data_IF_729736659961
#
_entry.id   IF_729736659961
#
_cell.length_a   1.000
_cell.length_b   1.000
_cell.length_c   1.000
_cell.angle_alpha   90.00
_cell.angle_beta   90.00
_cell.angle_gamma   90.00
#
_symmetry.space_group_name_H-M   'P 1'
#
loop_
_entity.id
_entity.type
_entity.pdbx_description
1 polymer ?
#
# COMPACT_ATOMS: atom_id res chain seq x y z
N UNK A 1 70.87 0.10 56.06
CA UNK A 1 69.79 0.75 54.85
C UNK A 1 69.00 -0.06 54.27
N UNK A 2 68.08 -1.03 54.31
CA UNK A 2 67.22 -2.28 52.92
C UNK A 2 66.44 -1.64 52.66
N UNK A 3 66.29 -1.64 51.12
CA UNK A 3 65.07 -1.15 50.91
C UNK A 3 64.62 -2.66 50.18
N UNK A 4 63.42 -2.71 50.79
CA UNK A 4 62.74 -4.10 49.82
C UNK A 4 62.11 -3.08 48.85
N UNK A 5 62.39 -3.85 47.64
CA UNK A 5 61.35 -3.88 46.29
C UNK A 5 60.24 -4.50 46.87
N UNK A 6 59.11 -4.31 47.06
CA UNK A 6 58.04 -4.87 46.34
C UNK A 6 57.29 -4.89 44.94
N UNK A 7 57.54 -6.31 44.45
CA UNK A 7 57.07 -6.40 42.82
C UNK A 7 55.66 -6.58 43.06
N UNK A 8 54.61 -5.95 42.86
CA UNK A 8 52.87 -5.72 42.97
C UNK A 8 52.95 -6.01 41.35
N UNK A 9 52.87 -7.85 41.21
CA UNK A 9 52.67 -8.66 40.19
C UNK A 9 51.09 -8.25 39.57
N UNK A 10 50.76 -7.38 38.72
CA UNK A 10 49.77 -6.57 38.18
C UNK A 10 48.89 -7.62 36.98
N UNK A 11 47.56 -8.79 37.70
CA UNK A 11 46.96 -9.93 36.67
C UNK A 11 46.31 -8.99 35.74
N UNK A 12 46.61 -9.14 34.23
CA UNK A 12 45.50 -8.40 33.63
C UNK A 12 44.42 -9.56 33.25
N UNK A 13 43.01 -9.42 34.22
CA UNK A 13 41.85 -9.82 33.48
C UNK A 13 41.99 -9.70 32.15
N UNK A 14 41.79 -10.51 31.04
CA UNK A 14 41.22 -10.32 29.95
C UNK A 14 40.02 -10.70 30.29
N UNK A 15 38.44 -9.67 30.18
CA UNK A 15 37.57 -9.68 29.76
C UNK A 15 36.93 -10.52 28.45
N UNK A 16 37.15 -11.52 28.31
CA UNK A 16 36.49 -11.54 26.85
C UNK A 16 34.99 -11.51 26.56
N UNK A 17 34.59 -10.19 26.20
CA UNK A 17 33.44 -9.62 25.88
C UNK A 17 32.85 -10.04 24.38
N UNK A 18 32.01 -11.66 24.98
CA UNK A 18 31.12 -11.97 24.22
C UNK A 18 30.52 -11.05 23.53
N UNK A 19 30.72 -10.61 21.95
CA UNK A 19 30.07 -10.03 21.15
C UNK A 19 28.46 -10.24 20.77
N UNK A 20 27.34 -10.41 21.66
CA UNK A 20 26.49 -10.89 21.38
C UNK A 20 26.03 -9.60 20.17
N UNK A 21 25.99 -10.28 18.88
CA UNK A 21 25.60 -9.87 17.86
C UNK A 21 24.03 -9.40 18.49
N UNK A 22 23.77 -8.36 18.82
CA UNK A 22 22.33 -7.31 18.82
C UNK A 22 21.67 -7.35 17.29
N UNK A 23 21.27 -8.46 17.24
CA UNK A 23 20.26 -8.10 15.98
C UNK A 23 18.78 -7.37 16.37
N UNK A 24 19.23 -5.80 16.27
CA UNK A 24 18.66 -4.75 16.94
C UNK A 24 18.51 -4.26 15.67
N UNK A 25 18.25 -4.59 14.35
CA UNK A 25 17.53 -3.68 13.67
C UNK A 25 16.69 -2.94 13.67
N UNK A 26 17.05 -1.78 13.47
CA UNK A 26 16.07 -0.89 14.21
C UNK A 26 14.36 -0.91 13.59
N UNK A 27 13.86 -1.17 14.00
CA UNK A 27 12.11 -1.54 13.81
C UNK A 27 11.56 -0.12 13.03
N UNK A 28 11.34 -0.04 12.00
CA UNK A 28 11.08 0.47 10.77
C UNK A 28 9.81 1.02 11.34
N UNK A 29 9.39 2.06 12.27
CA UNK A 29 8.02 2.34 12.42
C UNK A 29 7.65 2.83 10.73
N UNK A 30 5.54 2.27 10.52
CA UNK A 30 5.15 2.54 9.11
C UNK A 30 4.74 4.02 9.27
N UNK A 31 5.67 4.87 8.81
CA UNK A 31 5.64 6.21 8.12
C UNK A 31 3.98 6.54 7.70
N UNK A 32 3.39 7.49 8.27
CA UNK A 32 1.89 7.81 7.72
C UNK A 32 1.80 8.69 6.47
N UNK A 33 1.63 8.07 5.68
CA UNK A 33 1.61 8.74 4.52
C UNK A 33 0.06 10.04 4.07
N UNK A 34 -0.73 9.85 4.98
CA UNK A 34 -2.26 10.18 4.41
C UNK A 34 -2.18 11.33 4.23
N UNK A 35 -1.51 12.24 4.47
CA UNK A 35 -1.54 13.82 4.20
C UNK A 35 -0.99 13.73 2.96
N UNK A 36 0.34 13.16 2.66
CA UNK A 36 1.02 13.66 1.63
C UNK A 36 0.01 12.85 0.35
N UNK A 37 -0.59 11.71 0.63
CA UNK A 37 -0.96 10.85 -0.44
C UNK A 37 -2.52 12.01 -0.79
N UNK A 38 -3.42 12.59 0.00
CA UNK A 38 -4.33 13.50 -0.24
C UNK A 38 -3.54 14.83 -1.14
N UNK A 39 -2.84 15.18 -1.08
CA UNK A 39 -2.29 16.20 -2.03
C UNK A 39 -1.83 15.94 -3.44
N UNK A 40 -1.21 14.39 -2.97
CA UNK A 40 -0.76 14.00 -4.36
C UNK A 40 -2.38 13.58 -5.69
N UNK A 41 -2.82 13.15 -4.84
CA UNK A 41 -4.26 12.57 -5.51
C UNK A 41 -4.68 14.05 -6.07
N UNK A 42 -5.29 15.06 -5.26
CA UNK A 42 -5.99 16.27 -5.60
C UNK A 42 -4.54 17.25 -6.78
N UNK A 43 -3.20 16.76 -6.29
CA UNK A 43 -2.55 17.33 -7.56
C UNK A 43 -3.16 16.71 -9.05
N UNK A 44 -2.73 15.19 -8.81
CA UNK A 44 -3.27 14.48 -10.10
C UNK A 44 -4.57 15.13 -10.53
N UNK A 45 -5.56 14.89 -9.61
CA UNK A 45 -6.58 15.36 -10.08
C UNK A 45 -7.14 16.51 -10.69
N UNK A 46 -6.56 17.63 -10.00
CA UNK A 46 -6.26 19.08 -10.98
C UNK A 46 -5.59 18.93 -12.31
N UNK A 47 -4.21 18.15 -12.02
CA UNK A 47 -3.88 18.00 -13.18
C UNK A 47 -3.96 17.60 -14.50
N UNK A 48 -5.31 16.40 -14.07
CA UNK A 48 -6.24 15.89 -15.35
C UNK A 48 -7.63 16.14 -15.56
N UNK A 49 -7.70 17.46 -15.11
CA UNK A 49 -9.14 18.05 -15.12
C UNK A 49 -10.45 17.02 -14.59
N UNK A 50 -10.18 16.04 -13.88
CA UNK A 50 -10.83 14.92 -13.15
C UNK A 50 -11.77 15.74 -11.67
N UNK A 51 -13.10 14.73 -11.80
CA UNK A 51 -13.66 15.37 -10.11
C UNK A 51 -13.87 14.07 -9.66
N UNK A 52 -13.43 13.97 -8.13
CA UNK A 52 -13.45 12.28 -7.33
C UNK A 52 -14.31 12.76 -6.66
N UNK A 53 -15.14 11.54 -5.56
CA UNK A 53 -15.75 11.64 -4.65
C UNK A 53 -14.48 10.82 -3.69
N UNK A 54 -14.66 11.34 -2.62
CA UNK A 54 -13.73 11.08 -1.49
C UNK A 54 -14.59 10.39 -0.16
N UNK A 55 -14.21 8.99 0.10
CA UNK A 55 -14.67 8.59 1.30
C UNK A 55 -14.17 8.83 2.54
N UNK A 56 -14.56 8.33 3.76
CA UNK A 56 -14.58 8.83 4.82
C UNK A 56 -13.13 8.03 5.01
N UNK A 57 -12.58 6.72 4.53
CA UNK A 57 -11.30 6.28 4.28
C UNK A 57 -10.24 7.06 3.95
N UNK A 58 -10.57 7.89 3.10
CA UNK A 58 -9.52 8.26 2.30
C UNK A 58 -10.10 7.81 0.69
N UNK A 59 -10.20 7.11 0.11
CA UNK A 59 -10.49 6.30 -0.76
C UNK A 59 -11.05 7.53 -1.50
N UNK A 60 -10.37 7.95 -2.71
CA UNK A 60 -11.33 8.67 -4.34
C UNK A 60 -11.32 8.21 -5.19
N UNK A 61 -12.42 8.08 -5.93
CA UNK A 61 -13.29 7.51 -6.72
C UNK A 61 -14.16 8.16 -7.69
N UNK A 62 -13.85 7.98 -9.16
CA UNK A 62 -15.00 8.01 -9.98
C UNK A 62 -15.45 7.03 -11.08
N UNK A 63 -17.02 7.31 -10.86
CA UNK A 63 -18.20 6.15 -11.52
C UNK A 63 -17.97 7.17 -13.15
N UNK A 64 -17.35 6.33 -14.15
CA UNK A 64 -18.05 6.65 -15.13
C UNK A 64 -19.37 6.34 -15.61
N UNK A 65 -19.59 4.95 -15.52
CA UNK A 65 -20.57 4.31 -15.83
C UNK A 65 -20.95 3.58 -13.77
N UNK A 66 -22.06 3.87 -13.57
CA UNK A 66 -22.25 3.46 -12.47
C UNK A 66 -22.76 1.40 -12.84
N UNK A 67 -23.17 0.95 -14.33
CA UNK A 67 -23.59 -0.27 -13.66
C UNK A 67 -25.33 -0.42 -13.82
N UNK A 68 -25.74 -1.24 -14.10
CA UNK A 68 -27.33 -1.72 -13.89
C UNK A 68 -27.05 -3.13 -13.54
N UNK A 69 -26.73 -4.02 -13.52
CA UNK A 69 -26.63 -5.07 -12.67
C UNK A 69 -26.47 -5.21 -11.10
N UNK A 70 -26.42 -7.07 -10.43
CA UNK A 70 -25.77 -6.77 -9.76
C UNK A 70 -25.16 -5.69 -8.53
N UNK A 71 -25.34 -5.63 -7.30
CA UNK A 71 -24.60 -4.50 -6.60
C UNK A 71 -23.91 -5.83 -5.69
N UNK A 72 -22.16 -5.70 -5.85
CA UNK A 72 -21.43 -6.45 -4.91
C UNK A 72 -21.54 -5.89 -3.37
N UNK A 73 -20.73 -6.68 -2.35
CA UNK A 73 -20.89 -6.71 -1.37
C UNK A 73 -19.51 -6.67 -1.09
N UNK A 74 -18.71 -5.88 -0.25
CA UNK A 74 -17.26 -6.86 0.48
C UNK A 74 -16.55 -7.94 0.60
N UNK A 75 -17.34 -9.11 0.54
CA UNK A 75 -17.24 -10.16 0.60
C UNK A 75 -17.66 -11.17 -0.58
N UNK A 76 -18.33 -10.02 -1.95
CA UNK A 76 -18.38 -10.71 -3.36
C UNK A 76 -17.33 -11.01 -3.91
N UNK A 77 -17.54 -12.35 -4.76
CA UNK A 77 -16.92 -12.62 -5.81
C UNK A 77 -16.89 -12.26 -6.98
N UNK A 78 -16.49 -11.21 -7.70
CA UNK A 78 -16.34 -10.62 -8.74
C UNK A 78 -15.28 -11.17 -9.50
N UNK A 79 -15.59 -10.61 -10.95
CA UNK A 79 -14.17 -10.71 -12.28
C UNK A 79 -14.05 -8.93 -12.33
N UNK A 80 -13.26 -8.53 -12.83
CA UNK A 80 -12.92 -7.40 -12.90
C UNK A 80 -11.92 -7.43 -13.88
N UNK A 81 -12.15 -6.67 -14.99
CA UNK A 81 -10.96 -6.12 -15.85
C UNK A 81 -10.15 -4.88 -15.23
N UNK A 82 -8.89 -4.62 -15.19
CA UNK A 82 -8.06 -3.36 -14.87
C UNK A 82 -7.32 -2.84 -15.39
N UNK A 83 -6.87 -1.72 -15.31
CA UNK A 83 -5.60 -1.22 -15.24
C UNK A 83 -4.67 -0.69 -13.92
N UNK A 84 -3.60 -0.99 -13.21
CA UNK A 84 -2.95 -0.48 -12.43
C UNK A 84 -1.93 0.21 -12.48
N UNK A 85 -1.77 1.83 -12.08
CA UNK A 85 -0.75 2.40 -12.32
C UNK A 85 -0.69 3.70 -11.45
N UNK A 86 0.86 4.10 -11.50
CA UNK A 86 1.05 5.01 -10.45
C UNK A 86 0.78 6.34 -11.11
N UNK A 87 0.94 7.78 -10.43
CA UNK A 87 0.13 9.08 -10.59
C UNK A 87 1.19 9.92 -11.21
N UNK A 88 2.05 8.49 -12.10
CA UNK A 88 3.37 9.38 -13.29
C UNK A 88 2.42 8.68 -14.37
N UNK A 89 1.72 7.80 -14.42
CA UNK A 89 1.32 6.53 -15.59
C UNK A 89 2.29 5.73 -15.81
N UNK A 90 3.29 5.58 -15.24
CA UNK A 90 3.98 3.95 -15.18
C UNK A 90 2.52 3.17 -14.65
N UNK A 91 2.59 2.10 -15.56
CA UNK A 91 1.77 0.75 -15.58
C UNK A 91 2.58 -0.11 -14.50
N UNK A 92 1.94 -0.98 -13.45
CA UNK A 92 2.78 -1.55 -13.03
C UNK A 92 1.65 -3.01 -12.78
N UNK A 93 0.96 -3.19 -13.16
CA UNK A 93 -0.29 -4.38 -13.50
C UNK A 93 -1.43 -4.34 -14.53
N UNK A 94 -1.96 -5.01 -14.89
CA UNK A 94 -2.86 -4.79 -15.88
C UNK A 94 -3.62 -6.63 -16.44
N UNK A 95 -4.88 -6.42 -15.96
CA UNK A 95 -5.49 -8.04 -16.89
C UNK A 95 -5.60 -7.55 -17.95
N UNK A 96 -6.12 -8.81 -18.54
CA UNK A 96 -6.92 -9.26 -19.93
C UNK A 96 -8.31 -8.31 -19.79
N UNK A 97 -8.61 -7.78 -21.44
CA UNK A 97 -10.28 -7.77 -21.07
C UNK A 97 -11.12 -8.45 -20.81
N UNK A 98 -10.97 -9.78 -20.71
CA UNK A 98 -11.99 -10.92 -20.39
C UNK A 98 -11.99 -10.71 -18.45
N UNK A 99 -10.92 -9.87 -17.49
CA UNK A 99 -11.02 -9.44 -16.69
C UNK A 99 -10.33 -10.82 -15.75
N UNK A 100 -10.12 -10.59 -14.73
CA UNK A 100 -9.99 -11.95 -13.27
C UNK A 100 -10.88 -11.65 -12.32
N UNK A 101 -10.90 -13.27 -11.65
CA UNK A 101 -11.79 -13.62 -10.79
C UNK A 101 -11.14 -13.04 -9.26
N UNK A 102 -11.99 -12.29 -8.39
CA UNK A 102 -11.13 -11.65 -7.05
C UNK A 102 -12.24 -12.16 -6.03
N UNK A 103 -12.31 -12.55 -4.53
CA UNK A 103 -12.70 -12.38 -3.63
C UNK A 103 -12.50 -10.73 -3.12
N UNK A 104 -13.72 -9.97 -2.73
CA UNK A 104 -13.12 -8.30 -2.59
C UNK A 104 -12.39 -8.68 -1.24
N UNK A 105 -12.86 -9.85 -0.54
CA UNK A 105 -12.15 -9.57 0.83
C UNK A 105 -10.55 -9.99 1.05
N UNK A 106 -10.01 -10.09 -0.41
CA UNK A 106 -8.80 -10.88 -0.07
C UNK A 106 -7.81 -10.09 -0.95
N UNK A 107 -8.53 -8.69 -1.27
CA UNK A 107 -7.64 -7.82 -1.84
C UNK A 107 -7.24 -6.37 -1.10
N UNK A 108 -6.50 -5.43 -1.87
CA UNK A 108 -6.47 -4.64 -0.93
C UNK A 108 -7.33 -3.73 -0.45
N UNK A 109 -7.70 -3.12 0.46
CA UNK A 109 -8.67 -2.35 1.12
C UNK A 109 -9.25 -1.34 0.28
N UNK A 110 -8.33 -0.62 -0.34
CA UNK A 110 -9.04 0.55 -1.56
C UNK A 110 -9.91 -0.26 -3.05
N UNK A 111 -9.79 -1.95 -2.85
CA UNK A 111 -10.33 -2.41 -3.67
C UNK A 111 -11.48 -3.24 -2.99
N UNK A 112 -11.66 -3.56 -1.80
CA UNK A 112 -12.69 -3.97 -1.21
C UNK A 112 -13.95 -2.64 -0.98
N UNK A 113 -13.54 -1.84 -0.93
CA UNK A 113 -14.21 -0.96 -0.89
C UNK A 113 -15.10 -0.09 -1.73
N UNK A 114 -14.01 0.00 -2.98
CA UNK A 114 -14.16 0.89 -4.13
C UNK A 114 -15.09 0.15 -5.45
N UNK A 115 -14.98 -1.04 -5.06
CA UNK A 115 -15.42 -2.18 -6.51
C UNK A 115 -16.85 -2.08 -5.59
N UNK A 116 -16.91 -2.06 -4.70
CA UNK A 116 -18.58 -1.78 -4.29
C UNK A 116 -19.25 -0.82 -3.95
N UNK A 117 -18.84 -0.16 -4.92
CA UNK A 117 -19.58 1.59 -5.03
C UNK A 117 -20.33 1.49 -6.38
N UNK A 118 -19.74 0.22 -7.24
CA UNK A 118 -20.33 0.16 -8.65
C UNK A 118 -21.19 -1.29 -8.74
N UNK A 119 -22.05 -1.02 -9.89
CA UNK A 119 -23.18 -2.18 -10.05
C UNK A 119 -22.10 -3.00 -11.09
N UNK A 120 -22.64 -4.31 -11.12
CA UNK A 120 -22.13 -5.10 -12.58
C UNK A 120 -22.43 -4.35 -13.78
N UNK A 121 -21.32 -4.38 -14.71
CA UNK A 121 -21.61 -3.39 -16.06
C UNK A 121 -20.56 -2.09 -15.95
N UNK A 122 -20.56 -1.45 -14.11
CA UNK A 122 -19.96 -0.81 -14.31
C UNK A 122 -18.69 -0.70 -14.25
N UNK A 123 -17.92 0.91 -14.58
CA UNK A 123 -16.77 1.23 -14.67
C UNK A 123 -16.20 2.56 -13.78
N UNK A 124 -15.34 2.59 -13.82
CA UNK A 124 -14.39 4.25 -13.54
C UNK A 124 -12.85 4.13 -12.88
N UNK A 125 -12.80 4.94 -12.15
CA UNK A 125 -11.29 5.16 -11.62
C UNK A 125 -11.53 5.08 -10.00
N UNK A 126 -10.13 4.29 -9.42
CA UNK A 126 -10.27 4.54 -8.03
C UNK A 126 -8.73 5.27 -7.58
N UNK A 127 -8.74 6.00 -6.85
CA UNK A 127 -7.44 6.42 -6.63
C UNK A 127 -6.84 5.86 -5.37
N UNK A 128 -5.70 5.37 -4.91
CA UNK A 128 -6.16 4.15 -3.74
C UNK A 128 -4.82 4.90 -2.73
N UNK A 129 -4.84 5.26 -1.57
CA UNK A 129 -4.41 5.77 -0.82
C UNK A 129 -2.89 4.78 -0.18
N UNK A 130 -2.00 4.88 0.10
CA UNK A 130 -1.06 3.96 0.65
C UNK A 130 -1.82 3.15 1.50
N UNK A 131 -2.17 3.67 2.53
CA UNK A 131 -3.20 2.87 3.86
C UNK A 131 -4.29 2.03 3.36
N UNK A 132 -4.55 2.40 2.27
CA UNK A 132 -5.83 1.20 1.50
C UNK A 132 -5.14 0.80 0.22
N UNK A 133 -4.30 0.97 0.32
CA UNK A 133 -3.17 0.09 -1.00
C UNK A 133 -2.10 -1.21 0.20
N UNK A 134 -0.81 -0.80 -0.19
CA UNK A 134 0.17 -1.65 -0.20
C UNK A 134 1.21 -0.86 1.61
N UNK A 135 0.92 0.02 2.04
CA UNK A 135 1.05 0.63 2.74
C UNK A 135 3.00 1.41 3.09
N UNK A 136 3.24 1.84 4.42
CA UNK A 136 4.51 2.21 4.03
C UNK A 136 5.93 1.91 3.52
N UNK A 137 6.17 0.35 3.48
CA UNK A 137 6.82 -0.19 3.37
C UNK A 137 6.63 -0.74 1.45
N UNK A 138 7.85 -1.08 1.24
CA UNK A 138 8.07 -1.21 -0.19
C UNK A 138 7.68 -2.81 -0.25
N UNK A 139 6.75 -2.80 -1.07
CA UNK A 139 5.88 -3.89 -1.84
C UNK A 139 6.45 -5.04 -3.06
N UNK A 140 6.66 -6.00 -3.68
CA UNK A 140 7.25 -5.92 -5.08
C UNK A 140 7.70 -5.08 -6.17
N UNK A 141 7.67 -4.63 -6.57
CA UNK A 141 7.61 -3.23 -7.41
C UNK A 141 7.15 -2.04 -7.05
N UNK A 142 6.26 -1.98 -5.85
CA UNK A 142 5.68 -0.71 -5.70
C UNK A 142 6.59 -0.25 -4.25
N UNK A 143 6.87 0.76 -4.76
CA UNK A 143 7.28 1.40 -3.30
C UNK A 143 6.46 2.15 -2.40
N UNK A 144 7.10 1.88 -1.17
CA UNK A 144 5.85 2.22 -0.18
C UNK A 144 5.68 3.33 0.18
N UNK A 145 4.43 3.76 0.32
CA UNK A 145 3.82 5.36 0.04
C UNK A 145 2.97 5.60 -0.84
N UNK A 146 3.08 4.55 -2.26
CA UNK A 146 2.50 5.08 -3.38
C UNK A 146 1.35 5.28 -3.17
N UNK A 147 0.42 6.08 -3.94
CA UNK A 147 -0.48 6.06 -4.79
C UNK A 147 -0.91 5.70 -5.58
N UNK A 148 -1.76 4.21 -5.78
CA UNK A 148 -2.14 3.92 -6.71
C UNK A 148 -3.08 4.17 -7.51
N UNK A 149 -3.45 4.05 -9.18
CA UNK A 149 -4.58 4.36 -9.86
C UNK A 149 -5.07 3.85 -9.88
N UNK A 150 -6.45 2.77 -10.49
CA UNK A 150 -6.96 1.66 -11.19
C UNK A 150 -7.99 2.54 -12.13
N UNK A 151 -7.82 2.14 -13.03
CA UNK A 151 -9.10 2.17 -14.21
C UNK A 151 -9.60 0.68 -13.85
N UNK A 152 -10.99 0.64 -13.49
CA UNK A 152 -12.20 -0.35 -13.44
C UNK A 152 -13.03 -0.63 -14.19
N UNK A 153 -13.24 -1.72 -14.57
CA UNK A 153 -13.98 -2.26 -15.13
C UNK A 153 -14.95 -3.46 -14.73
N UNK A 154 -15.93 -3.35 -13.42
CA UNK A 154 -16.83 -4.97 -13.21
C UNK A 154 -17.95 -5.14 -13.84
N UNK A 155 -16.69 -6.63 -14.63
CA UNK A 155 -17.77 -7.23 -15.75
C UNK A 155 -18.89 -7.99 -14.83
N UNK A 156 -18.51 -9.18 -13.87
CA UNK A 156 -19.72 -9.59 -13.17
C UNK A 156 -19.36 -9.76 -11.85
N UNK A 157 -20.82 -10.22 -10.88
CA UNK A 157 -20.86 -10.05 -9.77
C UNK A 157 -20.74 -11.75 -9.74
N UNK A 158 -20.39 -12.49 -8.91
CA UNK A 158 -20.08 -14.39 -8.82
C UNK A 158 -20.84 -15.01 -7.78
#
# INVERSE_FOLDING_TARGET
>A
MKYAVVLFLMTLMVSCNSNDADNNAPIQEPFDYSEINEQDINTYLTANDLVSIKTESGLHYIIENQGDGVKPNTSSNVTVAYKGYFLNGTVFDESSAAGLDFGLNEVIKGWTEGIALFNEGGNGILLVPAHLGYGSFNYSSIPGGSVLVFDINLISVN
#
